data_IF_279841457988
#
_entry.id   IF_279841457988
#
_cell.length_a   1.000
_cell.length_b   1.000
_cell.length_c   1.000
_cell.angle_alpha   90.00
_cell.angle_beta   90.00
_cell.angle_gamma   90.00
#
_symmetry.space_group_name_H-M   'P 1'
#
loop_
_entity.id
_entity.type
_entity.pdbx_description
1 polymer ?
#
# COMPACT_ATOMS: atom_id res chain seq x y z
N UNK A 1 -41.82 14.19 3.80
CA UNK A 1 -41.94 14.65 5.77
C UNK A 1 -41.07 13.80 6.26
N UNK A 2 -39.66 13.22 6.67
CA UNK A 2 -39.06 12.40 7.52
C UNK A 2 -39.77 12.48 8.43
N UNK A 3 -39.76 11.66 9.89
CA UNK A 3 -40.52 11.86 10.53
C UNK A 3 -39.21 11.73 11.54
N UNK A 4 -38.85 12.28 12.68
CA UNK A 4 -37.78 12.71 14.08
C UNK A 4 -38.36 11.76 14.64
N UNK A 5 -37.65 10.07 14.82
CA UNK A 5 -37.98 9.47 16.02
C UNK A 5 -38.54 8.21 15.80
N UNK A 6 -37.95 7.47 14.81
CA UNK A 6 -37.94 6.38 14.17
C UNK A 6 -36.37 5.78 14.34
N UNK A 7 -35.97 4.52 14.62
CA UNK A 7 -34.12 4.46 14.17
C UNK A 7 -34.15 3.79 13.16
N UNK A 8 -33.61 4.57 12.36
CA UNK A 8 -33.00 4.28 11.05
C UNK A 8 -33.71 2.90 10.01
N UNK A 9 -34.55 2.62 9.18
CA UNK A 9 -35.11 2.10 8.72
C UNK A 9 -33.51 1.04 8.60
N UNK A 10 -33.84 -0.52 9.08
CA UNK A 10 -32.22 -1.18 9.15
C UNK A 10 -32.24 -1.30 7.65
N UNK A 11 -31.43 -0.85 7.09
CA UNK A 11 -30.84 -0.66 5.81
C UNK A 11 -29.76 -2.01 5.57
N UNK A 12 -30.28 -2.68 4.61
CA UNK A 12 -29.68 -3.94 4.26
C UNK A 12 -28.50 -3.87 3.89
N UNK A 13 -27.16 -4.88 4.71
CA UNK A 13 -25.96 -4.75 3.84
C UNK A 13 -26.14 -4.65 2.45
N UNK A 14 -26.76 -5.30 1.52
CA UNK A 14 -26.69 -4.63 0.03
C UNK A 14 -27.13 -3.22 0.15
N UNK A 15 -28.16 -2.56 0.58
CA UNK A 15 -28.38 -1.19 0.73
C UNK A 15 -27.08 -0.65 1.10
N UNK A 16 -26.80 -0.61 2.13
CA UNK A 16 -25.76 0.11 2.36
C UNK A 16 -24.39 -0.14 1.33
N UNK A 17 -23.95 -1.47 0.98
CA UNK A 17 -23.07 -1.38 0.20
C UNK A 17 -23.27 -0.70 -1.24
N UNK A 18 -24.70 -0.82 -1.61
CA UNK A 18 -24.75 -0.67 -3.43
C UNK A 18 -25.69 1.23 -3.09
N UNK A 19 -25.96 1.33 -2.11
CA UNK A 19 -26.22 2.95 -2.18
C UNK A 19 -26.09 3.84 -1.34
N UNK A 20 -25.50 3.58 0.00
CA UNK A 20 -24.46 4.40 0.65
C UNK A 20 -22.73 4.60 0.72
N UNK A 21 -22.17 3.39 0.66
CA UNK A 21 -20.87 3.38 0.72
C UNK A 21 -20.87 4.12 -0.93
N UNK A 22 -20.68 3.99 -1.84
CA UNK A 22 -20.52 5.01 -2.92
C UNK A 22 -20.35 5.76 -3.03
N UNK A 23 -21.18 6.82 -1.85
CA UNK A 23 -21.57 8.07 -1.45
C UNK A 23 -20.38 8.62 -1.18
N UNK A 24 -19.59 7.89 0.09
CA UNK A 24 -18.81 8.35 1.14
C UNK A 24 -17.15 8.17 0.09
N UNK A 25 -17.34 7.93 -1.26
CA UNK A 25 -15.73 7.74 -1.53
C UNK A 25 -14.61 7.40 -0.71
N UNK A 26 -14.26 6.47 -0.16
CA UNK A 26 -13.56 6.35 0.60
C UNK A 26 -12.13 6.59 0.20
N UNK A 27 -11.29 6.85 0.79
CA UNK A 27 -9.80 6.71 0.40
C UNK A 27 -9.27 5.66 1.13
N UNK A 28 -8.70 4.77 -0.14
CA UNK A 28 -7.92 3.01 0.30
C UNK A 28 -6.21 3.40 -0.49
N UNK A 29 -5.83 3.19 1.13
CA UNK A 29 -4.31 3.00 1.24
C UNK A 29 -3.80 1.87 1.40
N UNK A 30 -2.59 1.25 -0.07
CA UNK A 30 -2.06 0.34 -0.24
C UNK A 30 -0.87 0.46 0.31
N UNK A 31 -0.02 -0.57 1.05
CA UNK A 31 1.04 -0.85 1.15
C UNK A 31 1.70 -1.58 -0.05
N UNK A 32 2.50 -1.33 -0.92
CA UNK A 32 3.21 -1.92 -1.50
C UNK A 32 4.45 -3.03 -1.34
N UNK A 33 4.59 -4.10 -1.45
CA UNK A 33 5.98 -4.86 -1.83
C UNK A 33 7.14 -4.41 -2.75
N UNK A 34 6.16 -4.76 -3.89
CA UNK A 34 7.00 -3.95 -5.08
C UNK A 34 5.80 -2.98 -5.81
N UNK A 35 6.13 -1.58 -6.20
CA UNK A 35 5.59 -0.69 -7.37
C UNK A 35 6.61 -0.57 -8.46
N UNK A 36 5.77 -0.42 -9.59
CA UNK A 36 6.10 0.03 -10.88
C UNK A 36 5.85 1.04 -11.41
N UNK A 37 6.67 2.27 -12.58
CA UNK A 37 6.92 3.16 -13.15
C UNK A 37 5.22 3.55 -13.31
N UNK A 38 4.67 2.48 -13.57
CA UNK A 38 2.67 2.86 -13.64
C UNK A 38 1.87 2.52 -12.51
N UNK A 39 2.78 1.97 -11.22
CA UNK A 39 1.69 2.15 -10.39
C UNK A 39 0.89 1.10 -9.93
N UNK A 40 1.23 -0.53 -10.93
CA UNK A 40 1.22 -1.39 -10.64
C UNK A 40 1.76 -1.88 -9.66
N UNK A 41 0.99 -2.94 -8.72
CA UNK A 41 2.06 -3.33 -6.86
C UNK A 41 1.41 -4.85 -6.84
N UNK A 42 2.39 -5.42 -6.07
CA UNK A 42 3.10 -6.58 -5.98
C UNK A 42 2.97 -6.68 -3.92
N UNK A 43 1.74 -7.56 -3.87
CA UNK A 43 1.69 -8.33 -2.28
C UNK A 43 1.67 -9.52 -1.97
N UNK A 44 2.42 -10.42 -3.34
CA UNK A 44 1.88 -11.66 -3.26
C UNK A 44 3.32 -12.27 -3.16
N UNK A 45 4.11 -12.13 -3.93
CA UNK A 45 5.39 -12.99 -4.09
C UNK A 45 6.62 -12.45 -4.86
N UNK A 46 7.73 -12.23 -4.28
CA UNK A 46 8.68 -12.16 -4.74
C UNK A 46 9.51 -13.49 -5.31
N UNK A 47 9.86 -13.22 -6.79
CA UNK A 47 10.28 -14.33 -7.46
C UNK A 47 8.99 -14.98 -7.96
N UNK A 48 9.66 -16.18 -8.53
CA UNK A 48 8.73 -16.98 -9.58
C UNK A 48 6.81 -17.29 -8.97
N UNK A 49 6.08 -16.77 -9.51
CA UNK A 49 4.58 -17.04 -8.26
C UNK A 49 4.35 -18.53 -8.99
N UNK A 50 4.69 -18.73 -10.04
CA UNK A 50 4.40 -20.60 -10.55
C UNK A 50 5.33 -21.49 -9.63
N UNK A 51 6.67 -21.18 -9.44
CA UNK A 51 7.45 -21.54 -8.40
C UNK A 51 6.84 -22.32 -7.12
N UNK A 52 4.81 -21.85 -6.58
CA UNK A 52 4.80 -22.14 -5.49
C UNK A 52 3.24 -22.71 -6.50
N UNK A 53 4.57 -24.25 -7.11
CA UNK A 53 3.43 -25.51 -6.87
C UNK A 53 2.70 -25.85 -5.44
N UNK A 54 1.69 -25.91 -5.03
CA UNK A 54 0.91 -26.56 -3.63
C UNK A 54 0.60 -27.93 -4.32
N UNK A 55 0.37 -28.24 -5.70
CA UNK A 55 0.46 -29.52 -6.17
C UNK A 55 1.00 -29.51 -7.14
N UNK A 56 1.46 -31.10 -7.38
CA UNK A 56 2.13 -31.54 -8.43
C UNK A 56 1.51 -32.25 -9.41
N UNK A 57 1.15 -31.57 -10.68
CA UNK A 57 0.35 -32.31 -11.76
C UNK A 57 1.13 -33.70 -12.35
N UNK A 58 2.50 -33.67 -12.30
CA UNK A 58 3.21 -34.63 -13.01
C UNK A 58 2.71 -35.75 -11.81
N UNK A 59 2.89 -35.52 -10.73
CA UNK A 59 3.28 -37.19 -9.76
C UNK A 59 1.75 -37.17 -8.88
N UNK A 60 -0.06 -36.00 -9.45
CA UNK A 60 -1.00 -36.13 -9.01
C UNK A 60 -0.80 -35.69 -7.47
N UNK A 61 0.34 -35.00 -6.69
CA UNK A 61 0.14 -35.23 -5.62
C UNK A 61 0.46 -33.85 -4.77
N UNK A 62 0.10 -33.25 -3.50
CA UNK A 62 0.41 -32.15 -2.98
C UNK A 62 1.79 -32.28 -2.90
N UNK A 63 2.50 -31.03 -3.24
CA UNK A 63 3.97 -30.09 -3.22
C UNK A 63 4.52 -30.44 -1.90
N UNK A 64 5.41 -31.34 -1.72
CA UNK A 64 5.97 -31.36 -0.09
C UNK A 64 7.25 -30.41 -0.56
N UNK A 65 7.54 -29.12 0.52
CA UNK A 65 8.47 -28.62 0.26
C UNK A 65 10.02 -28.91 1.09
N UNK A 66 9.69 -29.82 1.74
CA UNK A 66 11.08 -30.52 2.33
C UNK A 66 11.83 -31.66 1.06
N UNK A 67 11.27 -31.99 0.39
CA UNK A 67 11.54 -33.42 -0.56
C UNK A 67 11.54 -32.87 -2.11
N UNK A 68 10.85 -32.26 -2.20
CA UNK A 68 10.35 -31.62 -3.72
C UNK A 68 11.15 -30.30 -4.42
N UNK A 69 12.32 -30.49 -5.19
CA UNK A 69 13.20 -29.32 -5.49
C UNK A 69 12.36 -28.69 -6.60
N UNK A 70 12.41 -27.11 -6.40
CA UNK A 70 12.02 -26.47 -7.57
C UNK A 70 12.62 -26.71 -8.84
N UNK A 71 11.81 -26.51 -10.18
CA UNK A 71 12.14 -26.57 -11.44
C UNK A 71 13.30 -25.39 -11.74
N UNK A 72 14.34 -25.51 -12.62
CA UNK A 72 15.07 -24.57 -13.03
C UNK A 72 14.83 -23.22 -12.95
N UNK A 73 13.76 -22.82 -13.05
CA UNK A 73 13.12 -21.14 -13.36
C UNK A 73 13.69 -20.93 -11.66
N UNK A 74 13.29 -19.00 -12.12
CA UNK A 74 14.03 -18.37 -11.02
C UNK A 74 12.83 -18.88 -9.43
N UNK A 75 13.77 -19.29 -8.63
CA UNK A 75 13.29 -19.98 -7.36
C UNK A 75 12.47 -19.16 -6.46
N UNK A 76 10.97 -19.61 -5.98
CA UNK A 76 10.32 -18.47 -5.08
C UNK A 76 11.20 -18.17 -4.47
N UNK A 77 11.42 -16.93 -3.85
CA UNK A 77 12.08 -16.31 -3.04
C UNK A 77 11.26 -15.32 -1.75
N UNK A 78 10.54 -15.24 -1.88
CA UNK A 78 9.25 -14.83 -0.86
C UNK A 78 7.96 -14.78 -0.84
N UNK A 79 6.96 -15.20 0.40
CA UNK A 79 5.99 -15.05 0.26
C UNK A 79 5.35 -14.39 0.75
N UNK A 80 4.60 -13.44 0.31
CA UNK A 80 4.17 -12.11 1.17
C UNK A 80 2.70 -12.16 1.53
N UNK A 81 2.29 -11.48 2.45
CA UNK A 81 0.78 -11.68 2.91
C UNK A 81 -0.54 -11.96 1.82
N UNK A 82 -0.40 -11.70 0.83
CA UNK A 82 -1.42 -12.07 -0.35
C UNK A 82 -2.00 -10.86 -0.90
N UNK A 83 -2.75 -11.33 -1.51
CA UNK A 83 -4.16 -9.95 -2.59
C UNK A 83 -4.92 -9.11 -1.71
N UNK A 84 -5.40 -10.26 -0.76
CA UNK A 84 -6.97 -9.38 0.04
C UNK A 84 -7.57 -9.13 -0.91
N UNK A 85 -8.26 -7.99 -0.47
CA UNK A 85 -9.31 -7.62 -2.09
C UNK A 85 -8.30 -6.62 -2.88
N UNK A 86 -7.28 -6.62 -3.06
CA UNK A 86 -6.30 -5.36 -3.51
C UNK A 86 -6.84 -5.58 -5.27
N UNK A 87 -7.35 -6.79 -5.76
CA UNK A 87 -7.32 -6.88 -7.43
C UNK A 87 -8.77 -6.32 -7.70
N UNK A 88 -9.38 -6.48 -6.50
CA UNK A 88 -11.10 -5.73 -6.67
C UNK A 88 -11.32 -4.33 -6.67
N UNK A 89 -10.84 -3.82 -5.61
CA UNK A 89 -10.13 -2.47 -5.40
C UNK A 89 -9.67 -1.72 -6.01
N UNK A 90 -8.81 -2.15 -6.83
CA UNK A 90 -7.81 -1.76 -8.15
C UNK A 90 -8.24 -1.46 -9.03
N UNK A 91 -9.90 -2.47 -9.05
CA UNK A 91 -10.62 -1.99 -10.57
C UNK A 91 -11.24 -0.95 -10.76
N UNK A 92 -12.20 -0.71 -9.41
CA UNK A 92 -13.18 0.54 -9.29
C UNK A 92 -12.88 1.63 -8.38
N UNK A 93 -12.27 1.32 -7.27
CA UNK A 93 -12.26 2.63 -6.73
C UNK A 93 -11.79 3.87 -6.88
N UNK A 94 -12.39 4.83 -6.93
CA UNK A 94 -11.74 6.43 -7.40
C UNK A 94 -11.15 7.04 -6.49
N UNK A 95 -10.42 6.41 -5.71
CA UNK A 95 -9.28 6.83 -4.72
C UNK A 95 -8.06 5.87 -4.03
N UNK A 96 -7.91 5.70 -5.38
CA UNK A 96 -6.37 4.93 -4.72
C UNK A 96 -5.20 5.27 -4.28
N UNK A 97 -4.31 5.52 -3.06
CA UNK A 97 -2.95 6.18 -2.44
C UNK A 97 -2.02 5.05 -2.55
N UNK A 98 -1.29 5.09 -2.38
CA UNK A 98 0.19 4.40 -2.02
C UNK A 98 0.53 4.70 -1.16
N UNK A 99 1.03 4.11 -0.31
CA UNK A 99 2.07 4.62 1.09
C UNK A 99 3.39 3.25 0.98
N UNK A 100 4.45 3.97 1.19
CA UNK A 100 5.86 3.50 0.79
C UNK A 100 6.84 3.56 1.88
N UNK A 101 6.49 3.23 3.44
CA UNK A 101 7.60 3.94 4.60
C UNK A 101 8.99 3.46 4.05
N UNK A 102 9.30 2.80 2.92
CA UNK A 102 11.01 2.64 2.85
C UNK A 102 11.53 2.59 1.47
N UNK A 103 11.43 3.75 0.70
CA UNK A 103 11.86 3.79 -0.64
C UNK A 103 13.47 3.60 -0.74
N UNK A 104 13.36 1.90 -1.85
CA UNK A 104 14.21 1.30 -2.22
C UNK A 104 13.91 0.80 -3.70
N UNK A 105 15.76 0.47 -3.97
CA UNK A 105 15.37 -0.46 -5.57
C UNK A 105 14.87 -1.50 -5.39
N UNK A 106 14.71 -2.01 -4.52
CA UNK A 106 13.59 -3.57 -4.17
C UNK A 106 12.55 -3.23 -4.21
N UNK A 107 11.27 -2.14 -3.86
CA UNK A 107 10.49 -1.97 -3.68
C UNK A 107 10.15 -1.32 -4.96
N UNK A 108 10.61 -0.46 -5.21
CA UNK A 108 10.36 0.57 -6.81
C UNK A 108 11.76 0.02 -8.06
N UNK A 109 10.40 -0.75 -8.45
CA UNK A 109 10.93 -2.03 -9.69
C UNK A 109 10.47 -1.95 -10.95
N UNK A 110 11.21 -1.56 -12.24
CA UNK A 110 11.30 -1.40 -13.49
C UNK A 110 9.55 -2.65 -13.76
N UNK A 111 10.01 -3.80 -12.79
CA UNK A 111 8.85 -5.12 -13.45
C UNK A 111 8.61 -5.65 -12.30
N UNK A 112 7.67 -5.69 -12.07
CA UNK A 112 6.97 -6.83 -10.88
C UNK A 112 7.41 -8.04 -11.22
N UNK A 113 7.32 -9.20 -9.99
CA UNK A 113 7.52 -10.39 -10.45
C UNK A 113 6.10 -10.81 -10.37
N UNK A 114 4.68 -9.84 -9.42
CA UNK A 114 3.68 -10.52 -9.58
C UNK A 114 2.65 -8.94 -9.33
N UNK A 115 1.55 -9.19 -10.54
CA UNK A 115 0.57 -7.80 -10.52
C UNK A 115 -0.54 -8.15 -9.36
N UNK A 116 -1.00 -8.05 -8.33
CA UNK A 116 -1.28 -8.31 -7.11
C UNK A 116 -2.81 -6.91 -7.25
N UNK A 117 -1.83 -5.72 -7.93
CA UNK A 117 -2.75 -4.39 -7.95
C UNK A 117 -2.81 -4.04 -9.38
N UNK A 118 -3.63 -2.87 -9.79
CA UNK A 118 -3.81 -2.87 -10.82
C UNK A 118 -3.56 -1.55 -11.30
N UNK A 119 -2.66 -0.65 -11.71
CA UNK A 119 -2.29 0.41 -11.70
C UNK A 119 -2.38 0.96 -13.02
N UNK A 120 -1.89 1.71 -13.90
CA UNK A 120 -2.48 1.91 -15.47
C UNK A 120 -1.60 1.15 -16.41
N UNK A 121 -1.58 0.24 -16.07
CA UNK A 121 -1.32 -1.53 -16.88
C UNK A 121 -0.01 -1.33 -17.00
N UNK A 122 0.10 -0.73 -18.58
CA UNK A 122 1.12 -0.91 -19.27
C UNK A 122 1.68 0.51 -20.02
N UNK A 123 1.61 1.50 -18.90
CA UNK A 123 1.49 2.93 -19.30
C UNK A 123 0.66 4.20 -20.18
N UNK A 124 -0.42 3.44 -20.48
CA UNK A 124 -1.13 4.29 -21.22
C UNK A 124 -2.51 5.49 -20.84
N UNK A 125 -2.09 5.15 -19.32
CA UNK A 125 -3.34 6.10 -18.94
C UNK A 125 -4.60 5.39 -18.49
N UNK A 126 -5.39 6.21 -18.17
CA UNK A 126 -7.07 5.46 -18.03
C UNK A 126 -7.64 5.39 -19.55
N UNK A 127 -6.96 5.70 -20.75
CA UNK A 127 -7.60 5.03 -21.78
C UNK A 127 -7.44 3.45 -22.16
N UNK A 128 -6.44 2.59 -21.54
CA UNK A 128 -5.77 1.65 -21.80
C UNK A 128 -6.85 1.02 -20.24
N UNK A 129 -6.45 1.43 -19.28
CA UNK A 129 -8.01 0.92 -17.97
C UNK A 129 -9.05 0.53 -18.65
N UNK A 130 -10.08 1.97 -19.24
CA UNK A 130 -10.97 1.67 -19.73
C UNK A 130 -11.59 0.72 -21.01
N UNK A 131 -10.54 0.76 -21.72
CA UNK A 131 -10.39 -0.39 -22.75
C UNK A 131 -10.48 -2.04 -22.44
N UNK A 132 -9.58 -1.92 -21.15
CA UNK A 132 -9.91 -3.53 -20.34
C UNK A 132 -11.04 -3.56 -19.62
N UNK A 133 -11.94 -2.45 -19.38
CA UNK A 133 -13.10 -2.82 -18.59
C UNK A 133 -12.88 -1.97 -17.15
N UNK A 134 -12.01 -1.57 -16.87
CA UNK A 134 -11.53 -1.39 -15.78
C UNK A 134 -11.98 0.26 -15.27
N UNK A 135 -13.31 0.57 -14.78
CA UNK A 135 -14.05 1.83 -14.15
C UNK A 135 -13.10 2.54 -13.65
N UNK A 136 -12.36 2.47 -12.76
CA UNK A 136 -11.56 3.19 -11.42
C UNK A 136 -10.59 3.77 -12.52
N UNK A 137 -10.46 5.62 -11.82
CA UNK A 137 -9.24 6.07 -12.63
C UNK A 137 -7.89 5.42 -12.26
N UNK A 138 -7.02 5.10 -11.49
CA UNK A 138 -5.96 4.42 -11.49
C UNK A 138 -5.70 4.95 -9.91
N UNK A 139 -4.30 4.70 -9.78
CA UNK A 139 -3.52 5.49 -8.61
C UNK A 139 -3.05 6.85 -8.60
N UNK A 140 -3.93 7.46 -7.88
CA UNK A 140 -4.01 9.03 -7.09
C UNK A 140 -2.78 9.51 -7.11
N UNK A 141 -1.93 8.87 -5.98
CA UNK A 141 -0.89 9.23 -5.54
C UNK A 141 0.05 8.48 -4.66
N UNK A 142 1.71 8.49 -4.38
CA UNK A 142 2.22 7.37 -3.24
C UNK A 142 2.79 9.48 -2.33
N UNK A 143 3.01 8.21 -1.42
CA UNK A 143 4.14 8.90 -0.65
C UNK A 143 5.08 7.93 -0.20
N UNK A 144 6.39 8.32 0.11
CA UNK A 144 7.17 7.44 0.79
C UNK A 144 8.09 8.27 1.49
N UNK A 145 8.81 7.29 2.39
CA UNK A 145 9.89 8.46 2.97
C UNK A 145 10.73 9.67 2.72
N UNK A 146 10.93 9.28 1.04
CA UNK A 146 12.02 10.31 0.44
C UNK A 146 10.95 11.36 0.03
N UNK A 147 9.60 11.33 -0.65
CA UNK A 147 8.84 12.53 -1.17
C UNK A 147 7.05 12.08 -1.67
N UNK A 148 6.68 12.40 -2.59
CA UNK A 148 5.67 12.65 -2.47
C UNK A 148 5.72 12.54 -4.29
N UNK A 149 4.58 11.81 -4.57
CA UNK A 149 4.47 11.33 -6.36
C UNK A 149 3.06 11.52 -6.64
N UNK A 150 2.81 11.86 -7.93
CA UNK A 150 1.64 11.79 -8.42
C UNK A 150 1.70 11.17 -9.79
N UNK A 151 0.55 11.00 -10.59
CA UNK A 151 0.54 10.18 -11.72
C UNK A 151 0.12 10.81 -12.77
N UNK A 152 0.68 10.98 -13.77
CA UNK A 152 0.25 11.78 -14.86
C UNK A 152 0.67 11.01 -16.19
N UNK A 153 -0.07 11.18 -17.27
CA UNK A 153 -0.41 10.11 -18.49
C UNK A 153 0.06 8.86 -17.82
N UNK A 154 -0.72 8.47 -16.65
CA UNK A 154 -0.52 6.84 -16.63
C UNK A 154 0.97 6.75 -15.74
N UNK A 155 1.91 7.20 -15.76
CA UNK A 155 3.27 7.49 -15.12
C UNK A 155 3.54 8.26 -13.82
N UNK A 156 4.09 7.41 -13.12
CA UNK A 156 4.55 8.04 -11.27
C UNK A 156 6.07 9.09 -12.16
N UNK A 157 5.26 10.20 -11.39
CA UNK A 157 6.15 11.51 -11.33
C UNK A 157 6.57 12.31 -9.90
N UNK A 158 7.61 12.43 -9.64
CA UNK A 158 7.77 13.51 -8.43
C UNK A 158 7.84 14.44 -8.05
N UNK A 159 6.84 15.04 -7.40
CA UNK A 159 6.08 15.60 -6.89
C UNK A 159 6.25 16.90 -5.57
N UNK A 160 7.21 16.18 -4.60
CA UNK A 160 7.79 16.49 -3.79
C UNK A 160 9.02 16.07 -3.01
N UNK A 161 10.10 16.50 -2.75
CA UNK A 161 11.12 15.38 -1.67
C UNK A 161 10.80 16.12 -0.38
N UNK A 162 11.22 15.47 0.56
CA UNK A 162 11.04 16.04 1.85
C UNK A 162 11.82 16.40 2.93
N UNK A 163 11.59 17.15 3.32
CA UNK A 163 12.72 18.12 4.01
C UNK A 163 14.55 17.50 4.06
N UNK A 164 15.53 17.85 3.42
CA UNK A 164 16.96 17.28 3.22
C UNK A 164 17.17 16.23 2.18
N UNK A 165 16.16 16.27 1.67
CA UNK A 165 16.24 15.18 0.71
C UNK A 165 15.89 15.24 -0.83
N UNK A 166 17.17 14.85 -1.41
CA UNK A 166 17.60 15.38 -2.98
C UNK A 166 16.53 15.16 -4.10
N UNK A 167 16.62 14.98 -5.16
CA UNK A 167 16.03 14.59 -6.53
C UNK A 167 16.54 13.32 -6.49
N UNK A 168 18.01 13.95 -6.85
CA UNK A 168 19.17 12.68 -7.25
C UNK A 168 19.33 11.34 -6.27
N UNK A 169 18.68 11.74 -4.88
CA UNK A 169 18.80 10.80 -3.65
C UNK A 169 17.61 9.96 -3.87
N UNK A 170 16.76 10.16 -4.46
CA UNK A 170 15.38 9.67 -5.00
C UNK A 170 15.67 8.87 -5.88
N UNK A 171 16.23 9.62 -6.94
CA UNK A 171 16.34 8.69 -8.30
C UNK A 171 17.40 7.74 -8.20
N UNK A 172 18.48 7.70 -7.25
CA UNK A 172 19.58 6.60 -6.83
C UNK A 172 18.31 5.53 -6.62
N UNK A 173 17.61 5.65 -5.55
CA UNK A 173 17.12 4.49 -4.83
C UNK A 173 15.64 4.35 -5.61
N UNK A 174 15.30 4.48 -6.61
CA UNK A 174 14.30 4.15 -7.47
C UNK A 174 14.83 3.53 -8.56
N UNK A 175 14.70 1.85 -8.68
CA UNK A 175 15.01 0.86 -9.64
C UNK A 175 14.87 1.09 -11.16
N UNK A 176 14.08 2.85 -11.65
CA UNK A 176 13.66 2.84 -13.01
C UNK A 176 13.96 4.75 -13.50
N UNK A 177 13.73 4.81 -14.26
CA UNK A 177 14.10 6.30 -14.90
C UNK A 177 12.86 6.80 -14.26
N UNK A 178 12.73 7.83 -13.00
CA UNK A 178 11.87 8.08 -12.61
C UNK A 178 11.17 9.82 -13.48
N UNK A 179 9.97 9.87 -13.48
CA UNK A 179 9.85 11.46 -14.33
C UNK A 179 9.75 12.28 -12.92
N UNK A 180 10.29 13.31 -13.20
CA UNK A 180 10.33 14.55 -12.29
C UNK A 180 8.95 16.25 -12.86
N UNK A 181 8.64 16.27 -11.96
CA UNK A 181 7.92 17.37 -12.10
C UNK A 181 8.42 18.73 -12.62
N UNK A 182 8.23 19.93 -13.22
CA UNK A 182 8.98 21.00 -13.68
C UNK A 182 9.33 21.54 -12.37
N UNK A 183 8.84 21.55 -11.37
CA UNK A 183 9.12 22.42 -9.90
C UNK A 183 8.56 20.97 -9.04
N UNK A 184 10.07 20.58 -8.53
CA UNK A 184 9.57 19.45 -6.93
C UNK A 184 10.01 20.88 -6.08
N UNK A 185 8.50 20.34 -5.10
CA UNK A 185 8.71 21.30 -3.92
C UNK A 185 9.53 20.53 -2.50
N UNK A 186 10.04 21.31 -1.55
CA UNK A 186 9.93 20.85 -0.30
C UNK A 186 8.87 20.86 0.42
N UNK A 187 8.26 19.16 0.62
CA UNK A 187 7.08 19.05 1.95
C UNK A 187 7.09 19.78 2.71
N UNK A 188 6.02 20.74 3.28
CA UNK A 188 6.29 21.51 4.11
C UNK A 188 5.91 20.35 5.36
N UNK A 189 6.91 20.93 6.22
CA UNK A 189 6.73 20.54 7.91
C UNK A 189 5.41 20.40 8.00
N UNK A 190 5.00 19.29 9.63
CA UNK A 190 3.68 19.13 10.31
C UNK A 190 3.56 20.89 11.14
N UNK A 191 2.77 21.23 11.71
CA UNK A 191 2.66 22.40 12.13
C UNK A 191 3.07 21.58 13.65
N UNK A 192 2.99 22.51 14.80
CA UNK A 192 3.51 22.28 15.84
C UNK A 192 2.02 21.78 16.46
N UNK A 193 1.01 22.51 16.79
CA UNK A 193 -0.32 21.21 16.74
C UNK A 193 -0.68 19.83 16.40
N UNK A 194 -0.23 19.58 15.12
CA UNK A 194 -0.19 18.44 14.72
C UNK A 194 1.06 17.35 15.19
N UNK A 195 1.46 18.61 15.51
CA UNK A 195 3.33 17.19 16.52
C UNK A 195 2.49 16.97 18.21
N UNK A 196 1.98 17.84 18.25
CA UNK A 196 1.11 17.29 19.63
C UNK A 196 -0.04 16.24 19.83
N UNK A 197 -0.63 16.87 18.74
CA UNK A 197 -2.01 15.99 19.12
C UNK A 197 -1.39 14.81 17.98
N UNK A 198 -0.51 14.55 17.10
CA UNK A 198 0.38 13.26 17.17
C UNK A 198 0.76 12.29 18.00
N UNK A 199 1.63 13.04 18.85
CA UNK A 199 2.20 12.62 20.10
C UNK A 199 1.92 12.79 21.40
N UNK A 200 1.12 13.48 21.69
CA UNK A 200 -0.11 12.98 22.73
C UNK A 200 -1.16 12.33 22.83
N UNK A 201 -2.03 12.65 21.78
CA UNK A 201 -3.58 12.02 21.49
C UNK A 201 -3.88 11.19 20.78
N UNK A 202 -3.04 11.10 19.13
CA UNK A 202 -3.29 9.86 18.22
C UNK A 202 -2.55 8.56 18.60
N UNK A 203 -1.31 8.77 18.62
CA UNK A 203 -0.29 7.72 18.74
C UNK A 203 0.87 8.17 20.17
N UNK A 204 0.42 7.84 21.01
CA UNK A 204 0.92 8.54 22.08
C UNK A 204 2.06 7.30 22.69
N UNK A 205 1.76 6.14 22.49
CA UNK A 205 2.72 5.15 22.33
C UNK A 205 4.12 4.63 21.13
N UNK A 206 3.73 5.73 20.37
CA UNK A 206 4.86 6.01 19.18
C UNK A 206 5.10 4.79 18.54
N UNK A 207 3.79 3.97 18.39
CA UNK A 207 3.39 2.75 17.42
C UNK A 207 3.90 3.40 16.00
N UNK A 208 3.57 4.29 15.20
CA UNK A 208 4.18 4.63 14.27
C UNK A 208 5.44 4.54 13.66
N UNK A 209 6.43 4.30 14.87
CA UNK A 209 7.53 4.57 14.67
C UNK A 209 8.26 2.88 13.87
N UNK A 210 7.39 1.81 14.43
CA UNK A 210 7.75 0.65 14.13
C UNK A 210 7.72 0.35 12.49
N UNK A 211 6.97 1.63 11.97
CA UNK A 211 7.45 1.64 10.19
C UNK A 211 8.39 1.41 10.14
N UNK A 212 9.15 2.48 10.74
CA UNK A 212 10.40 3.20 9.73
C UNK A 212 11.45 2.31 10.80
N UNK A 213 11.39 1.50 12.12
CA UNK A 213 12.27 0.34 12.48
C UNK A 213 12.38 -1.19 11.92
N UNK A 214 13.24 -1.76 11.63
CA UNK A 214 13.71 -3.38 11.16
C UNK A 214 14.63 -3.97 12.80
N UNK A 215 14.59 -5.58 12.18
CA UNK A 215 15.45 -6.19 12.64
C UNK A 215 15.39 -6.05 14.45
N UNK A 216 16.51 -5.60 14.91
CA UNK A 216 16.29 -5.96 16.62
C UNK A 216 15.89 -4.21 17.01
N UNK A 217 16.64 -3.45 16.71
CA UNK A 217 15.75 -1.82 16.57
C UNK A 217 13.84 -2.42 17.33
N UNK A 218 13.19 -2.62 15.82
CA UNK A 218 11.59 -2.89 15.86
C UNK A 218 11.50 -3.60 17.10
N UNK A 219 11.88 -4.71 17.68
CA UNK A 219 11.59 -5.45 18.73
C UNK A 219 11.90 -5.11 19.88
N UNK A 220 12.87 -4.14 20.27
CA UNK A 220 13.01 -3.42 21.29
C UNK A 220 11.81 -2.09 21.04
N UNK A 221 11.58 -1.64 20.95
CA UNK A 221 10.65 -0.76 20.40
C UNK A 221 9.28 -0.97 20.49
N UNK A 222 8.82 -2.44 19.98
CA UNK A 222 7.94 -3.71 20.43
C UNK A 222 7.41 -3.60 21.74
N UNK A 223 8.83 -4.27 22.48
CA UNK A 223 8.52 -4.62 23.96
C UNK A 223 8.46 -3.69 24.65
N UNK A 224 9.30 -2.47 24.59
CA UNK A 224 8.69 -1.28 25.45
C UNK A 224 7.29 -0.55 25.38
N UNK A 225 6.52 -0.62 24.13
CA UNK A 225 5.69 -0.42 23.58
C UNK A 225 4.58 -1.44 24.08
N UNK A 226 4.68 -2.70 24.47
CA UNK A 226 3.90 -3.59 24.83
C UNK A 226 4.03 -3.42 26.38
N UNK A 227 4.97 -3.30 27.39
CA UNK A 227 5.39 -2.41 28.41
C UNK A 227 4.66 -1.26 29.01
N UNK A 228 4.43 -0.07 28.19
CA UNK A 228 3.80 0.79 28.49
C UNK A 228 2.41 0.58 28.37
N UNK A 229 1.77 0.16 27.59
CA UNK A 229 0.19 -0.21 27.12
C UNK A 229 -0.45 -0.99 28.64
N UNK A 230 0.54 -2.08 28.78
CA UNK A 230 0.16 -2.83 30.20
C UNK A 230 0.24 -1.43 31.05
N UNK A 231 1.07 -1.05 31.47
CA UNK A 231 1.31 -0.01 32.88
C UNK A 231 0.26 1.32 32.49
N UNK A 232 -0.35 1.12 31.24
CA UNK A 232 -1.29 2.14 31.20
C UNK A 232 -3.27 1.82 30.99
N UNK A 233 -3.32 1.84 32.51
CA UNK A 233 -4.41 1.76 33.36
C UNK A 233 -5.66 2.08 31.69
N UNK A 234 -6.07 1.09 31.45
CA UNK A 234 -7.05 1.33 30.58
C UNK A 234 -8.60 1.92 31.15
N UNK A 235 -9.03 2.81 31.60
CA UNK A 235 -10.02 3.36 32.11
C UNK A 235 -10.95 3.70 30.98
N UNK A 236 -11.74 2.28 30.79
CA UNK A 236 -12.60 1.69 29.61
C UNK A 236 -13.65 3.16 30.15
N UNK A 237 -14.53 3.65 29.32
CA UNK A 237 -15.46 4.35 29.06
C UNK A 237 -16.87 4.07 30.23
N UNK A 238 -16.60 5.16 30.55
CA UNK A 238 -18.24 5.35 31.84
C UNK A 238 -19.24 4.80 31.34
N UNK A 239 -19.84 3.87 32.12
CA UNK A 239 -21.55 3.19 31.46
C UNK A 239 -22.40 4.39 31.31
#
# INVERSE_FOLDING_TARGET
MLRLGSPLPILSFAEIAGTVLPTFSPREFFRPAQVDPFGNFNNVVIGDYHALRPFDQAQGRPFDGAQDKPGSGQALRLRLPGCGGIADVTVFSPRIYLYVPRHERRVFVERLDFRSGIGFLSGEGEVERRQRGLTGPGPRYLVSDLGQFDYVQGRMRLVSCHPGVSVAEVQAQTGFPLEIAPYVAETPPPTQEQVKLLREEIDPLGVRQLECLSGEKRRAALREIVEREETSTWAGPSK
#
